data_IF_264091387817
#
_entry.id   IF_264091387817
#
_cell.length_a   1.000
_cell.length_b   1.000
_cell.length_c   1.000
_cell.angle_alpha   90.00
_cell.angle_beta   90.00
_cell.angle_gamma   90.00
#
_symmetry.space_group_name_H-M   'P 1'
#
loop_
_entity.id
_entity.type
_entity.pdbx_description
1 polymer ?
#
# COMPACT_ATOMS: atom_id res chain seq x y z
N UNK A 1 -89.42 19.61 -37.45
CA UNK A 1 -88.64 19.07 -38.40
C UNK A 1 -87.09 18.98 -37.53
N UNK A 2 -86.48 17.63 -38.03
CA UNK A 2 -85.30 16.68 -37.48
C UNK A 2 -84.38 17.28 -37.85
N UNK A 3 -83.61 18.02 -36.92
CA UNK A 3 -82.16 17.97 -37.61
C UNK A 3 -81.07 16.86 -36.96
N UNK A 4 -80.30 16.31 -37.84
CA UNK A 4 -79.33 15.24 -37.38
C UNK A 4 -78.05 15.81 -37.02
N UNK A 5 -77.72 15.77 -35.86
CA UNK A 5 -76.00 15.68 -35.79
C UNK A 5 -74.82 14.62 -35.99
N UNK A 6 -74.19 15.05 -36.71
CA UNK A 6 -72.79 14.27 -37.32
C UNK A 6 -72.14 13.94 -35.78
N UNK A 7 -71.77 12.40 -35.82
CA UNK A 7 -70.88 11.91 -34.93
C UNK A 7 -69.31 12.29 -35.43
N UNK A 8 -68.70 12.71 -34.84
CA UNK A 8 -67.24 12.96 -35.42
C UNK A 8 -66.56 11.58 -34.51
N UNK A 9 -65.62 10.62 -35.17
CA UNK A 9 -64.94 9.76 -34.28
C UNK A 9 -63.70 9.98 -34.66
N UNK A 10 -63.03 10.03 -33.07
CA UNK A 10 -61.67 10.06 -33.04
C UNK A 10 -60.72 9.06 -33.02
N UNK A 11 -60.08 8.57 -33.69
CA UNK A 11 -59.24 7.22 -33.29
C UNK A 11 -58.14 7.71 -31.94
N UNK A 12 -58.25 6.69 -31.19
CA UNK A 12 -57.27 6.49 -30.24
C UNK A 12 -56.07 5.73 -30.69
N UNK A 13 -55.38 6.88 -30.80
CA UNK A 13 -53.95 6.04 -30.87
C UNK A 13 -52.96 5.43 -29.62
N UNK A 14 -52.65 4.05 -29.62
CA UNK A 14 -52.02 3.61 -28.93
C UNK A 14 -50.64 3.95 -29.05
N UNK A 15 -49.95 4.67 -28.03
CA UNK A 15 -48.40 4.53 -28.10
C UNK A 15 -47.98 3.65 -27.12
N UNK A 16 -47.28 2.76 -27.71
CA UNK A 16 -47.01 1.03 -27.01
C UNK A 16 -45.47 2.05 -27.04
N UNK A 17 -45.19 2.09 -25.78
CA UNK A 17 -44.02 2.45 -24.91
C UNK A 17 -43.02 1.29 -24.76
N UNK A 18 -41.91 1.10 -25.30
CA UNK A 18 -41.54 0.06 -25.34
C UNK A 18 -40.44 0.27 -24.51
N UNK A 19 -39.90 -0.24 -23.23
CA UNK A 19 -39.19 0.01 -22.38
C UNK A 19 -38.17 -0.88 -22.79
N UNK A 20 -36.75 -0.43 -23.42
CA UNK A 20 -36.05 -1.00 -23.67
C UNK A 20 -35.06 -1.28 -22.28
N UNK A 21 -35.51 -2.66 -21.53
CA UNK A 21 -34.78 -3.28 -20.54
C UNK A 21 -33.15 -3.33 -20.75
N UNK A 22 -32.42 -2.46 -20.92
CA UNK A 22 -30.86 -3.01 -21.34
C UNK A 22 -30.54 -3.62 -19.75
N UNK A 23 -29.91 -4.53 -20.27
CA UNK A 23 -29.12 -6.12 -19.45
C UNK A 23 -28.94 -5.21 -18.70
N UNK A 24 -28.26 -5.39 -17.10
CA UNK A 24 -28.06 -4.91 -15.86
C UNK A 24 -26.44 -6.30 -16.20
N UNK A 25 -25.64 -5.68 -17.22
CA UNK A 25 -24.56 -6.89 -16.46
C UNK A 25 -24.56 -6.84 -14.92
N UNK A 26 -24.76 -8.16 -14.69
CA UNK A 26 -24.13 -8.67 -13.18
C UNK A 26 -22.67 -8.46 -13.58
N UNK A 27 -21.68 -7.71 -12.28
CA UNK A 27 -20.69 -7.57 -12.42
C UNK A 27 -19.90 -8.93 -11.91
N UNK A 28 -19.45 -9.53 -12.26
CA UNK A 28 -19.43 -10.70 -11.97
C UNK A 28 -18.19 -10.50 -10.91
N UNK A 29 -18.24 -11.08 -9.54
CA UNK A 29 -17.49 -11.15 -8.39
C UNK A 29 -16.05 -11.48 -9.45
N UNK A 30 -14.96 -10.73 -8.43
CA UNK A 30 -13.78 -11.24 -8.97
C UNK A 30 -13.33 -12.78 -8.17
N UNK A 31 -12.70 -13.16 -9.36
CA UNK A 31 -11.98 -14.28 -9.29
C UNK A 31 -10.80 -14.56 -8.12
N UNK A 32 -10.88 -14.91 -6.62
CA UNK A 32 -9.75 -14.95 -5.75
C UNK A 32 -9.61 -16.18 -5.23
N UNK A 33 -8.11 -16.12 -5.28
CA UNK A 33 -7.27 -17.42 -5.27
C UNK A 33 -6.78 -17.34 -3.53
N UNK A 34 -6.90 -17.94 -2.51
CA UNK A 34 -6.20 -17.68 -1.33
C UNK A 34 -5.31 -18.88 -1.00
N UNK A 35 -3.95 -18.72 -0.77
CA UNK A 35 -2.90 -19.54 -0.44
C UNK A 35 -2.23 -19.47 1.08
N UNK A 36 -2.14 -20.36 2.36
CA UNK A 36 -1.05 -20.42 3.26
C UNK A 36 0.38 -20.12 2.82
N UNK A 37 1.03 -19.25 3.52
CA UNK A 37 2.39 -19.40 2.79
C UNK A 37 3.05 -19.49 4.09
N UNK A 38 3.25 -18.33 5.29
CA UNK A 38 4.49 -18.58 6.69
C UNK A 38 3.86 -17.39 7.67
N UNK A 39 4.11 -17.46 8.89
CA UNK A 39 3.64 -16.87 9.54
C UNK A 39 4.64 -15.14 9.76
N UNK A 40 3.86 -14.18 10.48
CA UNK A 40 4.45 -13.29 10.12
C UNK A 40 4.38 -12.44 8.91
N UNK A 41 3.28 -12.81 7.70
CA UNK A 41 3.80 -12.30 6.63
C UNK A 41 3.45 -10.48 6.83
N UNK A 42 3.98 -9.34 5.93
CA UNK A 42 3.91 -8.46 6.14
C UNK A 42 4.07 -7.99 4.65
N UNK A 43 5.06 -7.08 3.95
CA UNK A 43 4.82 -6.27 2.72
C UNK A 43 5.28 -7.29 1.55
N UNK A 44 4.77 -6.75 0.20
CA UNK A 44 5.14 -7.53 -0.56
C UNK A 44 5.46 -6.81 -1.58
N UNK A 45 6.77 -7.14 -2.43
CA UNK A 45 6.64 -6.63 -3.79
C UNK A 45 6.80 -7.80 -5.28
N UNK A 46 6.47 -7.58 -6.23
CA UNK A 46 6.59 -7.86 -7.81
C UNK A 46 7.66 -7.18 -7.96
N UNK A 47 8.08 -8.72 -8.47
CA UNK A 47 9.33 -8.25 -9.65
C UNK A 47 8.93 -8.41 -11.06
N UNK A 48 8.93 -7.47 -11.67
CA UNK A 48 8.71 -7.77 -13.18
C UNK A 48 9.68 -8.31 -14.24
N UNK A 49 10.57 -7.89 -13.86
CA UNK A 49 11.92 -9.03 -14.06
C UNK A 49 12.31 -10.40 -14.02
N UNK A 50 11.82 -10.85 -12.92
CA UNK A 50 11.90 -12.29 -12.14
C UNK A 50 10.60 -12.92 -12.67
N UNK A 51 9.38 -11.96 -12.89
CA UNK A 51 7.95 -12.47 -12.96
C UNK A 51 7.64 -13.24 -11.55
N UNK A 52 7.70 -12.90 -10.01
CA UNK A 52 7.63 -12.84 -9.31
C UNK A 52 7.45 -12.34 -7.77
N UNK A 53 6.49 -12.79 -7.67
CA UNK A 53 5.94 -11.56 -5.73
C UNK A 53 7.05 -12.60 -4.95
N UNK A 54 7.69 -10.99 -3.66
CA UNK A 54 8.18 -11.55 -3.28
C UNK A 54 7.54 -11.05 -1.73
N UNK A 55 7.63 -11.68 -0.64
CA UNK A 55 6.78 -11.82 0.73
C UNK A 55 7.70 -12.17 1.79
N UNK A 56 7.77 -10.73 2.79
CA UNK A 56 8.21 -10.86 4.06
C UNK A 56 7.82 -11.18 5.28
N UNK A 57 8.00 -11.73 5.60
CA UNK A 57 7.53 -12.45 6.65
C UNK A 57 8.82 -12.58 7.63
N UNK A 58 8.38 -12.51 9.17
CA UNK A 58 8.78 -12.36 10.50
C UNK A 58 9.15 -13.28 11.16
N UNK A 59 8.43 -14.55 10.61
CA UNK A 59 7.96 -15.75 11.69
C UNK A 59 7.05 -15.93 12.68
N UNK A 60 8.24 -15.91 13.80
CA UNK A 60 8.17 -15.52 15.23
C UNK A 60 7.91 -14.62 16.04
N UNK A 61 7.30 -14.22 16.63
CA UNK A 61 7.61 -13.10 17.84
C UNK A 61 8.39 -13.16 18.56
N UNK A 62 8.55 -14.56 19.22
CA UNK A 62 9.51 -14.59 20.15
C UNK A 62 10.69 -14.86 19.68
N UNK A 63 11.25 -15.29 18.68
CA UNK A 63 12.32 -15.50 18.09
C UNK A 63 13.24 -13.98 17.35
N UNK A 64 14.70 -13.96 17.74
CA UNK A 64 15.31 -12.86 17.52
C UNK A 64 15.80 -12.97 15.78
N UNK A 65 15.90 -14.09 15.41
CA UNK A 65 16.15 -14.29 13.84
C UNK A 65 15.16 -15.40 13.26
N UNK A 66 15.34 -16.08 11.86
CA UNK A 66 14.58 -16.58 11.59
C UNK A 66 13.49 -16.44 10.23
N UNK A 67 13.80 -14.61 9.95
CA UNK A 67 13.07 -14.28 9.07
C UNK A 67 13.13 -14.51 8.22
N UNK A 68 12.35 -14.77 6.99
CA UNK A 68 12.32 -15.96 5.84
C UNK A 68 11.49 -14.66 4.72
N UNK A 69 12.46 -14.49 3.47
CA UNK A 69 11.24 -13.94 2.36
C UNK A 69 11.01 -15.27 1.39
N UNK A 70 9.78 -15.15 1.40
CA UNK A 70 9.16 -15.85 0.17
C UNK A 70 8.93 -15.54 -1.10
N UNK A 71 9.64 -16.37 -2.05
CA UNK A 71 9.67 -16.34 -3.95
C UNK A 71 8.28 -16.96 -3.75
N UNK A 72 7.49 -16.48 -4.29
CA UNK A 72 5.58 -16.73 -5.36
C UNK A 72 6.24 -16.84 -6.18
N UNK A 73 5.29 -18.10 -7.13
CA UNK A 73 4.86 -17.91 -8.46
C UNK A 73 3.87 -16.67 -8.44
N UNK A 74 3.43 -15.69 -9.21
CA UNK A 74 2.56 -14.69 -8.85
C UNK A 74 0.70 -15.57 -9.34
N UNK A 75 0.74 -16.53 -10.49
CA UNK A 75 -0.06 -17.23 -10.95
C UNK A 75 -1.03 -17.87 -9.86
N UNK A 76 -0.29 -19.11 -9.18
CA UNK A 76 -0.34 -20.23 -8.35
C UNK A 76 -0.34 -19.68 -7.23
N UNK A 77 0.61 -18.97 -6.83
CA UNK A 77 0.85 -18.47 -5.24
C UNK A 77 1.97 -19.27 -4.55
N UNK A 78 2.00 -20.41 -5.61
CA UNK A 78 3.18 -21.48 -4.96
C UNK A 78 4.49 -20.63 -4.66
N UNK A 79 5.13 -21.50 -3.25
CA UNK A 79 6.66 -21.17 -3.06
C UNK A 79 7.43 -21.63 -4.02
N UNK A 80 8.14 -21.12 -4.44
CA UNK A 80 8.91 -21.48 -5.34
C UNK A 80 10.77 -21.23 -5.05
N UNK A 81 11.01 -20.33 -4.05
CA UNK A 81 12.26 -20.33 -3.27
C UNK A 81 12.00 -20.21 -1.90
N UNK A 82 12.82 -20.54 -0.63
CA UNK A 82 12.66 -19.86 0.38
C UNK A 82 14.31 -19.01 0.50
N UNK A 83 13.94 -17.68 0.97
CA UNK A 83 15.36 -16.89 0.66
C UNK A 83 15.33 -16.55 2.68
N UNK A 84 16.67 -16.99 3.48
CA UNK A 84 16.60 -16.65 5.06
C UNK A 84 16.80 -15.36 5.10
N UNK A 85 16.30 -14.73 5.83
CA UNK A 85 17.12 -13.40 5.92
C UNK A 85 17.73 -13.31 7.07
N UNK A 86 17.67 -14.30 8.22
CA UNK A 86 18.08 -14.47 9.46
C UNK A 86 17.43 -13.45 10.54
N UNK A 87 17.01 -12.27 10.18
CA UNK A 87 16.30 -11.49 10.38
C UNK A 87 15.52 -10.79 10.31
N UNK A 88 14.58 -10.06 10.97
CA UNK A 88 12.61 -10.45 10.30
C UNK A 88 12.81 -9.31 9.64
N UNK A 89 12.33 -9.50 8.51
CA UNK A 89 12.09 -8.33 7.26
C UNK A 89 10.28 -8.16 7.56
N UNK A 90 9.56 -6.75 7.45
CA UNK A 90 8.65 -6.19 6.93
C UNK A 90 7.98 -5.18 6.01
N UNK A 91 9.28 -3.80 5.71
CA UNK A 91 8.71 -3.40 4.81
C UNK A 91 9.72 -4.14 3.41
N UNK A 92 9.02 -3.53 2.27
CA UNK A 92 9.63 -4.06 1.31
C UNK A 92 9.76 -3.30 0.17
N UNK A 93 11.15 -3.21 -0.58
CA UNK A 93 10.73 -2.15 -1.54
C UNK A 93 11.75 -3.02 -2.70
N UNK A 94 11.40 -2.65 -3.89
CA UNK A 94 12.28 -2.92 -5.51
C UNK A 94 12.80 -2.10 -6.03
N UNK A 95 14.31 -1.88 -6.50
CA UNK A 95 14.66 -1.18 -7.80
C UNK A 95 14.37 -2.11 -8.93
N UNK A 96 13.56 -1.54 -9.98
CA UNK A 96 13.20 -2.38 -11.22
C UNK A 96 14.17 -2.88 -11.95
N UNK A 97 15.01 -1.92 -12.30
CA UNK A 97 16.13 -1.66 -13.27
C UNK A 97 17.31 -2.87 -12.87
N UNK A 98 17.27 -2.70 -11.44
CA UNK A 98 18.62 -3.69 -11.34
C UNK A 98 18.39 -5.41 -10.62
N UNK A 99 17.01 -5.12 -10.14
CA UNK A 99 16.31 -6.08 -9.88
C UNK A 99 16.25 -6.64 -8.32
N UNK A 100 16.95 -5.32 -7.79
CA UNK A 100 17.23 -6.10 -6.48
C UNK A 100 16.60 -5.52 -5.41
N UNK A 101 15.77 -6.45 -4.74
CA UNK A 101 15.33 -6.54 -3.03
C UNK A 101 15.27 -5.52 -1.97
N UNK A 102 14.43 -4.80 -1.66
CA UNK A 102 15.25 -4.28 -0.16
C UNK A 102 14.11 -4.49 0.72
N UNK A 103 15.02 -4.96 2.16
CA UNK A 103 13.62 -5.27 2.88
C UNK A 103 14.16 -4.63 4.49
N UNK A 104 13.14 -3.76 5.19
CA UNK A 104 13.66 -3.19 6.06
C UNK A 104 13.40 -3.86 7.17
N UNK A 105 14.24 -4.40 8.57
CA UNK A 105 14.49 -5.23 9.07
C UNK A 105 14.28 -3.72 10.76
N UNK A 106 12.83 -3.80 10.86
CA UNK A 106 12.53 -3.18 12.43
C UNK A 106 12.75 -3.10 13.19
N UNK A 107 12.78 -4.96 13.56
CA UNK A 107 13.77 -4.80 15.53
C UNK A 107 14.68 -4.94 15.30
N UNK A 108 15.69 -4.79 13.73
CA UNK A 108 17.41 -4.82 14.26
C UNK A 108 17.84 -3.42 14.03
N UNK A 109 16.67 -2.33 13.57
CA UNK A 109 17.07 -0.79 12.87
C UNK A 109 17.66 -1.02 11.60
N UNK A 110 17.26 -1.95 10.73
CA UNK A 110 18.72 -2.07 9.67
C UNK A 110 18.20 -2.39 8.18
N UNK A 111 18.46 -2.36 6.67
CA UNK A 111 18.24 -2.65 5.83
C UNK A 111 18.97 -4.01 5.35
N UNK A 112 18.35 -5.12 4.43
CA UNK A 112 18.98 -5.74 3.64
C UNK A 112 18.37 -5.79 2.24
N UNK A 113 19.73 -5.64 1.17
CA UNK A 113 19.47 -6.14 -0.02
C UNK A 113 19.46 -7.55 -0.32
N UNK A 114 18.70 -7.90 -0.88
CA UNK A 114 18.65 -9.37 -1.70
C UNK A 114 18.99 -9.18 -3.32
N UNK A 115 19.73 -10.14 -4.02
CA UNK A 115 19.57 -10.30 -4.95
C UNK A 115 18.20 -10.68 -5.97
N UNK A 116 17.42 -10.03 -6.40
CA UNK A 116 15.56 -11.28 -6.69
C UNK A 116 15.97 -12.31 -7.48
N UNK A 117 17.28 -12.41 -8.57
CA UNK A 117 16.98 -13.36 -9.33
C UNK A 117 18.07 -14.65 -8.83
N UNK A 118 18.72 -14.61 -7.77
CA UNK A 118 19.55 -15.81 -7.05
C UNK A 118 18.66 -15.84 -5.31
N UNK A 119 18.07 -14.96 -5.13
CA UNK A 119 17.87 -14.70 -3.58
C UNK A 119 18.59 -14.67 -2.89
N UNK A 120 20.31 -14.27 -3.12
CA UNK A 120 21.37 -13.91 -2.17
C UNK A 120 21.29 -12.50 -1.76
N UNK A 121 21.48 -12.56 -0.23
CA UNK A 121 21.78 -11.64 0.16
C UNK A 121 23.10 -10.98 -0.04
N UNK A 122 22.88 -9.41 -0.74
CA UNK A 122 23.72 -8.88 -0.88
C UNK A 122 24.65 -8.26 -0.02
N UNK A 123 24.13 -7.84 1.00
CA UNK A 123 24.62 -7.25 2.09
C UNK A 123 23.27 -6.45 2.96
N UNK A 124 23.47 -6.15 4.12
CA UNK A 124 22.68 -4.94 5.10
C UNK A 124 23.84 -4.22 5.62
N UNK A 125 22.74 -3.04 5.96
CA UNK A 125 22.86 -2.05 6.51
C UNK A 125 22.56 -1.51 7.41
N UNK A 126 22.73 -1.08 9.12
CA UNK A 126 22.33 -0.79 10.47
C UNK A 126 22.51 0.53 9.86
N UNK A 127 20.89 1.08 9.97
CA UNK A 127 20.81 2.53 9.89
C UNK A 127 20.85 3.34 11.46
N UNK A 128 20.40 2.67 12.61
CA UNK A 128 20.84 3.18 13.72
C UNK A 128 21.28 2.10 14.91
N UNK A 129 22.34 2.68 14.88
CA UNK A 129 23.39 1.89 15.76
C UNK A 129 22.92 1.98 17.45
N UNK A 130 22.67 2.70 17.67
CA UNK A 130 22.31 3.25 19.25
C UNK A 130 21.52 2.14 19.85
N UNK A 131 22.31 1.27 21.00
CA UNK A 131 21.79 0.64 21.48
C UNK A 131 20.25 0.67 22.39
N UNK A 132 18.68 -0.25 22.49
CA UNK A 132 18.11 -0.25 23.17
C UNK A 132 18.21 0.08 25.00
N UNK A 133 17.81 0.72 25.28
CA UNK A 133 17.61 1.01 26.85
C UNK A 133 16.75 1.24 27.46
N UNK A 134 16.10 1.60 28.73
CA UNK A 134 14.92 2.28 28.99
C UNK A 134 14.73 3.70 28.93
N UNK A 135 15.88 4.67 28.60
CA UNK A 135 16.12 6.22 27.97
C UNK A 135 16.26 5.93 26.11
N UNK A 136 16.78 4.48 25.49
CA UNK A 136 16.97 5.06 24.04
C UNK A 136 16.35 4.31 23.26
N UNK A 137 15.57 5.06 22.40
CA UNK A 137 14.52 4.34 21.80
C UNK A 137 14.99 4.36 20.01
N UNK A 138 15.98 3.37 19.47
CA UNK A 138 16.47 3.27 18.37
C UNK A 138 15.58 3.75 16.86
N UNK A 139 15.54 4.40 16.18
CA UNK A 139 14.42 4.42 15.13
C UNK A 139 14.85 3.28 14.57
N UNK A 140 13.68 3.11 13.85
CA UNK A 140 13.23 1.73 13.52
C UNK A 140 12.42 1.82 12.28
N UNK A 141 13.10 1.07 10.84
CA UNK A 141 12.70 1.16 9.86
C UNK A 141 11.62 0.87 9.68
N UNK A 142 10.45 1.54 8.70
CA UNK A 142 9.06 1.10 8.30
C UNK A 142 8.78 0.96 7.02
N UNK A 143 8.94 1.66 6.56
CA UNK A 143 8.05 2.06 4.51
C UNK A 143 9.50 2.12 3.89
N UNK A 144 9.60 1.73 2.49
CA UNK A 144 10.40 1.76 2.18
C UNK A 144 10.14 1.66 0.36
N UNK A 145 11.34 2.90 -0.55
CA UNK A 145 10.95 3.37 -1.53
C UNK A 145 11.98 3.34 -2.31
N UNK A 146 12.04 2.89 -3.43
CA UNK A 146 13.67 2.83 -4.15
C UNK A 146 13.41 3.94 -5.48
N UNK A 147 14.12 4.36 -6.02
CA UNK A 147 14.65 5.42 -6.94
C UNK A 147 15.47 4.41 -7.88
N UNK A 148 14.82 3.91 -8.61
CA UNK A 148 15.03 3.11 -10.10
C UNK A 148 16.58 4.02 -10.73
N UNK A 149 15.94 4.99 -11.08
CA UNK A 149 16.54 5.57 -12.18
C UNK A 149 18.10 6.30 -11.15
N UNK A 150 17.96 6.78 -10.19
CA UNK A 150 19.15 7.25 -9.30
C UNK A 150 19.94 5.83 -8.57
N UNK A 151 19.22 4.59 -8.50
CA UNK A 151 19.88 3.86 -7.66
C UNK A 151 19.86 4.07 -6.31
N UNK A 152 18.29 4.52 -5.35
CA UNK A 152 18.20 5.31 -3.98
C UNK A 152 17.67 4.41 -3.27
N UNK A 153 17.74 4.22 -2.43
CA UNK A 153 16.88 3.74 -1.24
C UNK A 153 16.17 5.04 -0.34
N UNK A 154 14.94 5.02 -0.54
CA UNK A 154 14.40 5.28 1.09
C UNK A 154 13.83 5.41 1.90
N UNK A 155 14.01 5.25 3.13
CA UNK A 155 13.44 4.44 4.68
C UNK A 155 12.77 5.28 5.59
N UNK A 156 12.04 5.37 6.00
CA UNK A 156 11.55 5.98 7.39
C UNK A 156 11.97 5.15 8.32
N UNK A 157 12.29 6.65 9.07
CA UNK A 157 12.54 5.86 10.67
C UNK A 157 11.86 6.32 11.61
N UNK A 158 11.08 5.29 12.51
CA UNK A 158 9.94 5.30 13.24
C UNK A 158 10.20 5.76 14.63
N UNK A 159 9.78 6.94 14.96
CA UNK A 159 10.65 7.64 16.45
C UNK A 159 9.75 8.74 16.69
N UNK A 160 9.96 9.49 17.75
CA UNK A 160 9.36 10.15 18.57
C UNK A 160 9.77 12.03 17.15
N UNK A 161 10.86 11.83 16.95
CA UNK A 161 11.65 12.31 16.19
C UNK A 161 11.57 11.63 15.13
N UNK A 162 10.90 11.66 13.69
CA UNK A 162 11.51 10.70 12.62
C UNK A 162 12.42 11.06 11.86
N UNK A 163 12.75 9.80 11.13
CA UNK A 163 14.17 10.51 9.81
C UNK A 163 13.38 9.94 8.41
N UNK A 164 13.96 10.13 7.32
CA UNK A 164 14.23 9.57 5.91
C UNK A 164 15.64 9.53 6.51
N UNK A 165 15.87 8.45 6.06
CA UNK A 165 17.13 7.39 5.57
C UNK A 165 17.44 7.82 4.06
N UNK A 166 18.47 8.24 3.33
CA UNK A 166 18.72 8.06 2.33
C UNK A 166 20.05 7.08 1.77
N UNK A 167 19.88 6.33 1.07
CA UNK A 167 20.54 4.78 1.29
C UNK A 167 20.82 4.91 -0.28
N UNK A 168 22.11 4.42 -0.53
CA UNK A 168 22.62 4.22 -2.22
C UNK A 168 22.37 2.70 -2.07
N UNK A 169 21.67 2.55 -3.13
CA UNK A 169 20.89 1.10 -3.43
C UNK A 169 22.24 -0.43 -3.98
N UNK A 170 22.89 0.21 -4.74
CA UNK A 170 24.11 -0.23 -4.97
C UNK A 170 25.19 -0.89 -4.26
N UNK A 171 25.96 0.33 -3.33
CA UNK A 171 26.75 -0.04 -2.04
C UNK A 171 26.60 -0.22 -0.76
N UNK A 172 24.95 -0.19 -0.13
CA UNK A 172 24.23 -0.41 0.85
C UNK A 172 25.47 0.72 1.68
N UNK A 173 25.60 2.08 1.47
CA UNK A 173 25.57 3.13 2.50
C UNK A 173 24.92 4.01 2.83
N UNK A 174 24.87 4.55 3.93
CA UNK A 174 24.09 6.30 4.32
C UNK A 174 24.51 7.19 3.22
N UNK A 175 23.93 7.69 2.48
CA UNK A 175 24.14 8.68 1.69
C UNK A 175 24.10 10.14 2.41
N UNK A 176 22.69 9.74 3.32
CA UNK A 176 21.88 11.44 4.27
C UNK A 176 20.97 10.83 4.94
N UNK A 177 21.02 11.63 5.93
CA UNK A 177 19.55 11.59 7.03
C UNK A 177 19.01 13.03 6.93
N UNK A 178 17.24 12.61 6.58
CA UNK A 178 16.79 13.95 6.46
C UNK A 178 15.49 13.84 7.60
N UNK A 179 15.78 15.28 8.28
CA UNK A 179 15.30 15.18 9.46
C UNK A 179 14.06 15.74 9.37
N UNK A 180 13.09 16.26 10.75
CA UNK A 180 12.23 17.53 10.44
C UNK A 180 10.87 16.33 10.08
N UNK A 181 10.60 15.19 10.05
CA UNK A 181 9.65 14.58 9.42
C UNK A 181 8.41 14.09 10.22
N UNK A 182 8.57 14.82 11.81
CA UNK A 182 7.51 14.75 12.62
C UNK A 182 7.45 13.26 13.40
N UNK A 183 6.24 13.01 13.96
CA UNK A 183 6.16 11.91 14.95
C UNK A 183 6.04 10.75 14.33
N UNK A 184 6.46 9.70 14.36
CA UNK A 184 6.05 8.55 13.70
C UNK A 184 5.69 8.41 12.12
N UNK A 185 7.07 8.86 11.67
CA UNK A 185 6.55 9.07 10.00
C UNK A 185 6.62 7.60 9.21
N UNK A 186 5.03 6.96 8.98
CA UNK A 186 4.58 6.19 8.68
C UNK A 186 4.91 5.54 6.98
N UNK A 187 3.98 6.85 6.37
CA UNK A 187 3.75 6.18 5.19
C UNK A 187 4.65 7.11 4.10
N UNK A 188 5.47 6.49 3.01
CA UNK A 188 6.58 7.17 2.23
C UNK A 188 5.87 6.53 0.58
N UNK A 189 5.87 7.74 -0.08
CA UNK A 189 5.99 7.62 -1.99
C UNK A 189 6.45 8.57 -2.36
N UNK A 190 7.52 7.85 -3.67
CA UNK A 190 8.37 9.09 -4.55
C UNK A 190 7.51 9.62 -5.51
N UNK A 191 7.12 10.28 -5.81
CA UNK A 191 7.13 10.97 -7.44
C UNK A 191 8.66 10.95 -7.74
N UNK A 192 9.27 10.32 -8.69
CA UNK A 192 10.82 10.62 -9.15
C UNK A 192 11.08 11.80 -10.33
N UNK A 193 9.88 11.61 -10.75
CA UNK A 193 9.61 12.38 -11.96
C UNK A 193 9.69 13.94 -11.66
N UNK A 194 9.06 14.31 -10.68
CA UNK A 194 8.62 15.63 -9.76
C UNK A 194 9.84 15.80 -9.31
N UNK A 195 10.77 14.70 -8.71
CA UNK A 195 12.26 14.91 -7.74
C UNK A 195 11.21 15.22 -6.21
N UNK A 196 10.34 14.78 -5.68
CA UNK A 196 9.61 14.99 -4.32
C UNK A 196 9.20 13.61 -4.20
N UNK A 197 9.38 13.89 -2.16
CA UNK A 197 9.25 12.45 -2.08
C UNK A 197 8.34 12.47 -0.92
N UNK A 198 7.45 11.72 -0.73
CA UNK A 198 6.25 12.22 0.54
C UNK A 198 6.46 11.28 1.73
N UNK A 199 6.53 12.02 3.09
CA UNK A 199 6.05 11.27 4.38
C UNK A 199 4.53 11.65 4.74
N UNK A 200 4.27 10.55 5.16
CA UNK A 200 2.78 10.94 6.21
C UNK A 200 3.17 10.84 7.84
N UNK A 201 2.55 10.88 8.93
CA UNK A 201 3.32 11.06 10.22
C UNK A 201 1.95 10.80 10.83
N UNK A 202 2.40 10.73 12.53
CA UNK A 202 1.19 10.78 13.50
C UNK A 202 0.93 12.02 14.27
N UNK A 203 1.81 13.13 13.50
CA UNK A 203 1.12 14.35 13.60
C UNK A 203 0.09 15.04 12.78
N UNK A 204 -0.52 14.09 11.73
CA UNK A 204 -1.50 13.92 10.79
C UNK A 204 -0.70 14.80 9.67
N UNK A 205 0.73 15.30 9.28
CA UNK A 205 0.82 15.96 8.61
C UNK A 205 1.53 15.56 6.99
N UNK A 206 1.12 15.68 6.34
CA UNK A 206 2.03 15.38 4.91
C UNK A 206 2.85 16.76 4.61
N UNK A 207 4.45 15.62 4.67
CA UNK A 207 6.12 16.34 4.76
C UNK A 207 6.26 15.82 3.35
N UNK A 208 6.54 16.76 2.38
CA UNK A 208 7.33 17.43 1.29
C UNK A 208 8.58 17.36 1.55
N UNK A 209 9.08 16.28 0.56
CA UNK A 209 11.01 16.79 0.42
C UNK A 209 11.43 16.70 -1.25
N UNK A 210 12.19 17.29 -0.95
CA UNK A 210 13.29 17.68 -2.46
C UNK A 210 13.80 16.45 -2.54
N UNK A 211 14.39 15.63 -3.65
CA UNK A 211 15.37 14.58 -3.56
C UNK A 211 16.24 14.69 -4.34
N UNK A 212 16.32 15.98 -4.75
CA UNK A 212 17.73 16.80 -5.29
C UNK A 212 18.61 17.29 -4.16
N UNK A 213 18.40 18.02 -3.20
CA UNK A 213 18.64 18.34 -2.32
C UNK A 213 18.67 17.63 -0.60
N UNK A 214 17.58 16.50 -0.77
CA UNK A 214 17.11 16.19 0.52
C UNK A 214 16.93 16.80 1.89
N UNK A 215 16.13 17.92 1.15
CA UNK A 215 15.81 19.10 2.35
C UNK A 215 13.71 18.91 2.21
N UNK A 216 13.68 19.33 3.59
CA UNK A 216 12.22 18.82 3.67
C UNK A 216 11.82 20.73 2.70
N UNK A 217 11.11 20.86 2.43
CA UNK A 217 9.86 21.95 1.36
C UNK A 217 9.22 22.65 2.34
N UNK A 218 8.29 21.59 2.71
CA UNK A 218 6.87 21.77 3.66
C UNK A 218 6.34 20.46 4.50
N UNK A 219 6.00 21.08 5.44
CA UNK A 219 5.15 20.55 6.52
C UNK A 219 3.96 20.84 6.83
N UNK A 220 2.73 19.75 6.39
CA UNK A 220 1.40 20.97 6.11
C UNK A 220 0.20 19.62 6.97
N UNK A 221 -0.27 20.42 7.90
CA UNK A 221 -1.17 19.83 9.20
C UNK A 221 -2.44 19.54 7.99
N UNK A 222 -2.96 18.43 7.94
CA UNK A 222 -4.34 18.08 7.26
C UNK A 222 -5.12 18.22 8.41
N UNK A 223 -6.77 18.62 7.86
CA UNK A 223 -7.74 18.61 8.76
C UNK A 223 -7.41 18.66 10.61
N UNK A 224 -6.55 20.16 10.75
CA UNK A 224 -6.62 20.49 12.44
C UNK A 224 -7.67 20.17 13.40
N UNK A 225 -9.23 19.81 12.26
CA UNK A 225 -10.26 19.81 13.66
C UNK A 225 -10.70 18.54 14.08
N UNK A 226 -9.66 17.44 14.04
CA UNK A 226 -9.61 16.04 14.25
C UNK A 226 -8.16 15.64 14.58
N UNK A 227 -8.05 14.46 15.17
CA UNK A 227 -6.83 13.89 15.72
C UNK A 227 -6.29 12.72 14.65
N UNK A 228 -5.31 12.79 14.04
CA UNK A 228 -4.81 11.73 13.58
C UNK A 228 -3.91 11.01 13.30
N UNK A 229 -3.57 9.96 12.66
CA UNK A 229 -2.63 9.10 12.59
C UNK A 229 -2.73 8.07 11.52
N UNK A 230 -1.68 8.93 10.28
CA UNK A 230 -1.63 8.83 9.02
C UNK A 230 -0.82 7.38 9.00
N UNK A 231 -1.12 6.63 8.26
CA UNK A 231 -0.19 5.07 8.33
C UNK A 231 0.21 4.65 6.56
N UNK A 232 -0.38 5.06 5.56
CA UNK A 232 0.07 4.64 4.07
C UNK A 232 -0.27 5.87 3.24
N UNK A 233 0.72 6.48 2.01
CA UNK A 233 -0.01 7.19 1.13
C UNK A 233 0.40 6.11 -0.31
N UNK A 234 -0.89 6.52 -1.26
CA UNK A 234 -0.39 6.00 -2.49
C UNK A 234 -0.18 7.31 -3.53
N UNK A 235 0.56 7.81 -4.76
CA UNK A 235 0.46 8.47 -5.40
C UNK A 235 -0.46 8.70 -6.81
N UNK A 236 -1.24 9.23 -7.48
CA UNK A 236 -1.34 9.51 -8.66
C UNK A 236 -0.50 10.65 -9.07
N UNK A 237 0.52 10.23 -9.60
CA UNK A 237 1.37 11.45 -10.02
C UNK A 237 0.78 12.00 -11.00
N UNK A 238 0.18 11.58 -11.86
CA UNK A 238 -0.39 12.07 -13.16
C UNK A 238 -1.41 13.08 -13.17
N UNK A 239 -2.38 13.05 -11.89
CA UNK A 239 -3.29 13.92 -11.99
C UNK A 239 -2.34 14.83 -10.34
N UNK A 240 -1.28 14.94 -10.08
CA UNK A 240 -1.10 15.47 -8.62
C UNK A 240 -2.11 14.92 -7.35
N UNK A 241 -2.01 13.71 -7.68
CA UNK A 241 -2.77 13.68 -5.84
C UNK A 241 -2.48 12.57 -5.31
N UNK A 242 -2.47 12.24 -3.51
CA UNK A 242 -1.74 11.40 -3.07
C UNK A 242 -3.63 10.38 -2.34
N UNK A 243 -3.75 9.74 -1.77
CA UNK A 243 -4.46 8.91 -1.41
C UNK A 243 -3.62 8.57 -0.03
N UNK A 244 -4.04 8.70 1.57
CA UNK A 244 -3.82 9.05 2.48
C UNK A 244 -4.81 8.41 3.67
N UNK A 245 -3.95 6.78 3.90
CA UNK A 245 -4.75 6.47 4.77
C UNK A 245 -4.45 6.52 6.41
N UNK A 246 -5.68 6.17 7.61
CA UNK A 246 -5.58 6.94 8.51
C UNK A 246 -6.05 5.81 9.96
N UNK A 247 -5.38 5.83 10.83
CA UNK A 247 -6.13 4.76 12.00
C UNK A 247 -6.95 5.32 12.74
N UNK A 248 -6.59 6.66 13.24
CA UNK A 248 -8.02 7.62 13.99
C UNK A 248 -8.83 7.74 13.32
N UNK A 249 -9.44 7.99 12.08
CA UNK A 249 -10.82 8.20 11.40
C UNK A 249 -10.84 7.25 9.75
N UNK A 250 -12.08 7.19 10.13
CA UNK A 250 -13.12 5.80 9.51
C UNK A 250 -12.84 6.76 7.76
N UNK A 251 -11.61 6.95 7.61
CA UNK A 251 -11.65 7.73 5.87
C UNK A 251 -10.54 7.33 5.51
N UNK A 252 -10.10 7.77 3.66
CA UNK A 252 -8.79 7.81 3.08
C UNK A 252 -9.05 9.33 2.46
N UNK A 253 -7.74 10.32 3.00
CA UNK A 253 -8.06 11.70 2.51
C UNK A 253 -7.34 11.43 0.90
N UNK A 254 -8.01 12.22 0.29
CA UNK A 254 -7.70 12.88 -1.13
C UNK A 254 -7.00 14.04 -1.46
N UNK A 255 -5.29 14.14 -1.20
CA UNK A 255 -4.68 15.63 -1.48
C UNK A 255 -3.82 15.96 -2.38
N UNK A 256 -3.92 17.39 -2.90
CA UNK A 256 -3.31 17.63 -3.84
C UNK A 256 -1.83 18.00 -3.74
N UNK A 257 -1.10 17.06 -4.15
CA UNK A 257 0.41 17.03 -3.97
C UNK A 257 0.95 18.32 -4.18
N UNK A 258 0.78 19.52 -4.57
CA UNK A 258 1.45 20.40 -4.90
C UNK A 258 1.19 21.42 -4.04
N UNK A 259 -0.03 21.46 -3.16
CA UNK A 259 -0.41 22.54 -1.75
C UNK A 259 -0.64 21.96 -0.62
N UNK A 260 -0.82 20.66 -0.88
CA UNK A 260 -1.66 19.82 0.50
C UNK A 260 -2.89 20.32 0.71
N UNK A 261 -3.54 20.74 -0.32
CA UNK A 261 -5.46 20.53 -0.28
C UNK A 261 -5.84 19.56 -0.01
N UNK A 262 -6.87 19.45 1.17
CA UNK A 262 -7.92 18.00 0.63
C UNK A 262 -9.17 18.66 -0.75
N UNK A 263 -8.81 17.54 -1.19
CA UNK A 263 -9.31 17.28 -3.08
C UNK A 263 -10.69 16.88 -2.17
N UNK A 264 -10.54 15.27 -1.20
CA UNK A 264 -12.06 14.62 -0.98
C UNK A 264 -11.47 14.22 0.11
N UNK A 265 -12.65 13.25 0.86
CA UNK A 265 -12.69 12.46 1.98
C UNK A 265 -13.32 11.67 1.59
N UNK A 266 -13.06 10.10 1.41
CA UNK A 266 -13.98 8.47 1.13
C UNK A 266 -13.96 8.09 2.68
N UNK A 267 -15.08 8.09 2.79
CA UNK A 267 -15.92 6.97 3.59
C UNK A 267 -15.59 5.76 3.91
N UNK A 268 -14.64 5.22 4.74
CA UNK A 268 -14.62 3.78 4.63
C UNK A 268 -13.85 3.47 6.25
N UNK A 269 -14.24 1.90 6.46
CA UNK A 269 -13.48 1.56 8.05
C UNK A 269 -11.87 1.78 8.49
N UNK A 270 -11.76 1.95 9.56
CA UNK A 270 -10.25 2.43 9.52
C UNK A 270 -9.68 1.75 8.46
N UNK A 271 -8.68 2.42 8.04
CA UNK A 271 -7.49 1.96 7.06
C UNK A 271 -5.98 1.50 7.36
N UNK A 272 -5.14 0.90 6.87
CA UNK A 272 -4.19 0.83 6.64
C UNK A 272 -2.89 0.96 5.33
N UNK A 273 -3.28 0.05 4.79
CA UNK A 273 -2.20 -0.36 3.42
C UNK A 273 -3.62 0.46 1.99
N UNK A 274 -2.84 1.51 1.21
CA UNK A 274 -3.60 1.86 0.01
C UNK A 274 -3.02 2.26 -1.02
N UNK A 275 -3.13 1.51 -2.19
CA UNK A 275 -2.51 1.02 -3.30
C UNK A 275 -3.36 2.31 -4.98
N UNK A 276 -2.68 2.80 -5.23
CA UNK A 276 -3.34 3.40 -6.38
C UNK A 276 -2.94 2.26 -7.60
N UNK A 277 -3.92 2.44 -8.62
CA UNK A 277 -3.83 1.59 -9.87
C UNK A 277 -3.89 2.44 -11.08
N UNK A 278 -3.11 2.91 -11.89
CA UNK A 278 -3.14 3.71 -12.98
C UNK A 278 -3.63 3.00 -14.36
N UNK A 279 -3.91 1.46 -14.22
CA UNK A 279 -4.25 1.12 -15.45
C UNK A 279 -5.30 1.01 -15.29
N UNK A 280 -6.06 0.86 -14.20
CA UNK A 280 -7.82 0.92 -14.03
C UNK A 280 -8.71 1.93 -13.61
N UNK A 281 -7.46 2.94 -12.62
CA UNK A 281 -8.00 4.00 -12.38
C UNK A 281 -8.76 4.06 -10.81
N UNK A 282 -8.23 2.81 -10.22
CA UNK A 282 -8.75 2.49 -9.12
C UNK A 282 -7.76 2.62 -7.87
N UNK A 283 -8.15 2.72 -6.36
CA UNK A 283 -7.92 2.52 -5.56
C UNK A 283 -8.20 1.24 -4.61
N UNK A 284 -6.97 0.87 -4.16
CA UNK A 284 -7.43 -0.55 -3.20
C UNK A 284 -6.91 0.28 -1.80
N UNK A 285 -7.68 -0.61 -1.00
CA UNK A 285 -7.59 0.05 0.63
C UNK A 285 -7.92 -1.43 1.75
N UNK A 286 -6.78 -1.84 2.48
CA UNK A 286 -7.00 -2.76 3.92
C UNK A 286 -7.68 -2.10 4.53
N UNK A 287 -8.31 -2.96 5.53
CA UNK A 287 -9.49 -2.50 6.81
C UNK A 287 -9.30 -3.99 7.50
N UNK A 288 -7.89 -3.66 8.34
CA UNK A 288 -7.63 -5.21 9.34
C UNK A 288 -8.77 -5.53 9.85
N UNK A 289 -9.59 -4.39 10.46
CA UNK A 289 -10.20 -5.00 11.56
C UNK A 289 -11.92 -5.90 10.96
N UNK A 290 -11.96 -5.10 10.25
CA UNK A 290 -13.36 -5.54 9.09
C UNK A 290 -12.86 -6.46 8.40
N UNK A 291 -11.91 -6.91 7.97
CA UNK A 291 -11.41 -8.02 7.34
C UNK A 291 -11.55 -7.79 6.13
N UNK A 292 -11.69 -6.90 5.32
CA UNK A 292 -11.82 -6.59 3.78
C UNK A 292 -10.89 -5.47 2.96
N UNK A 293 -11.24 -5.87 1.76
CA UNK A 293 -10.06 -4.50 0.63
C UNK A 293 -10.86 -3.81 -0.06
N UNK A 294 -11.46 -2.51 0.12
CA UNK A 294 -12.51 -1.76 -0.39
C UNK A 294 -11.88 -1.84 -2.12
N UNK A 295 -12.02 -2.03 -3.04
CA UNK A 295 -11.77 -1.48 -4.54
C UNK A 295 -12.74 0.11 -4.73
N UNK A 296 -12.45 1.19 -4.92
CA UNK A 296 -12.56 1.91 -5.34
C UNK A 296 -12.20 2.88 -6.32
N UNK A 297 -13.49 4.08 -6.91
CA UNK A 297 -13.05 4.37 -8.53
C UNK A 297 -12.23 5.86 -8.17
N UNK A 298 -11.23 5.85 -8.83
CA UNK A 298 -10.52 7.25 -8.38
C UNK A 298 -10.99 8.35 -8.95
N UNK A 299 -11.77 8.27 -9.65
CA UNK A 299 -12.35 9.48 -10.15
C UNK A 299 -13.35 10.27 -9.28
N UNK A 300 -14.78 9.26 -9.16
CA UNK A 300 -16.13 9.37 -8.47
C UNK A 300 -15.63 9.24 -7.05
N UNK A 301 -14.64 8.52 -6.20
CA UNK A 301 -14.34 8.14 -4.93
C UNK A 301 -15.38 7.09 -4.33
N UNK A 302 -16.53 6.46 -5.47
CA UNK A 302 -16.94 5.66 -4.96
C UNK A 302 -16.94 4.25 -4.73
N UNK A 303 -17.31 3.33 -3.65
CA UNK A 303 -16.93 2.36 -3.96
C UNK A 303 -17.90 1.60 -5.03
N UNK A 304 -16.55 0.71 -5.02
CA UNK A 304 -17.00 -0.37 -6.80
C UNK A 304 -17.35 -2.16 -5.91
N UNK A 305 -16.31 -2.22 -5.20
CA UNK A 305 -16.46 -3.55 -4.63
C UNK A 305 -15.69 -3.51 -3.29
N UNK A 306 -15.90 -4.85 -2.69
CA UNK A 306 -15.25 -4.90 -1.22
C UNK A 306 -14.83 -6.56 -1.42
N UNK A 307 -13.66 -7.01 -1.11
CA UNK A 307 -13.13 -8.18 -1.20
C UNK A 307 -13.31 -8.77 0.10
N UNK A 308 -13.70 -9.99 0.51
CA UNK A 308 -13.49 -10.23 2.02
C UNK A 308 -12.56 -11.07 1.73
N UNK A 309 -11.68 -10.78 3.16
CA UNK A 309 -10.57 -11.52 3.55
C UNK A 309 -10.61 -12.57 4.44
N UNK A 310 -9.88 -13.59 4.80
CA UNK A 310 -10.45 -14.56 6.15
C UNK A 310 -10.09 -14.20 7.75
N UNK A 311 -9.37 -12.95 7.56
CA UNK A 311 -8.90 -12.32 9.11
C UNK A 311 -8.22 -10.77 8.41
N UNK A 312 -7.05 -10.93 8.86
CA UNK A 312 -6.76 -9.08 9.23
C UNK A 312 -5.84 -8.86 7.86
N UNK A 313 -6.03 -8.46 6.60
CA UNK A 313 -5.84 -8.01 5.72
C UNK A 313 -4.55 -6.20 5.76
N UNK A 314 -3.27 -6.73 5.59
CA UNK A 314 -2.36 -6.32 5.54
C UNK A 314 -1.24 -5.30 4.81
N UNK A 315 -0.90 -5.69 3.35
CA UNK A 315 0.41 -5.20 2.34
C UNK A 315 -0.24 -5.43 1.02
N UNK A 316 -0.48 -4.55 0.34
CA UNK A 316 -0.86 -4.46 -0.97
C UNK A 316 0.52 -4.53 -1.79
N UNK A 317 0.01 -5.63 -3.20
CA UNK A 317 0.64 -5.91 -4.35
C UNK A 317 -0.05 -5.28 -5.32
N UNK A 318 0.14 -4.84 -6.99
CA UNK A 318 -0.46 -5.27 -8.33
C UNK A 318 1.20 -5.48 -9.12
N UNK A 319 0.40 -6.58 -9.73
CA UNK A 319 0.95 -6.61 -11.04
C UNK A 319 1.39 -5.89 -11.97
N UNK A 320 2.25 -5.91 -12.96
CA UNK A 320 2.85 -5.05 -13.56
C UNK A 320 1.89 -3.88 -14.75
N UNK A 321 0.63 -4.97 -15.24
CA UNK A 321 -0.07 -4.53 -16.40
C UNK A 321 -1.10 -4.19 -15.11
N UNK A 322 -1.27 -4.13 -13.69
CA UNK A 322 -2.79 -3.52 -13.05
C UNK A 322 -3.46 -4.74 -13.33
N UNK A 323 -3.61 -5.68 -13.51
CA UNK A 323 -4.97 -6.80 -13.75
C UNK A 323 -5.18 -7.56 -12.31
N UNK A 324 -3.89 -7.91 -11.36
CA UNK A 324 -4.40 -8.37 -10.51
C UNK A 324 -3.53 -8.03 -9.14
N UNK A 325 -4.26 -7.89 -8.21
CA UNK A 325 -4.26 -7.51 -6.75
C UNK A 325 -3.56 -8.47 -6.13
N UNK A 326 -2.45 -8.52 -5.11
CA UNK A 326 -2.27 -9.09 -4.06
C UNK A 326 -2.14 -8.40 -2.79
N UNK A 327 -2.71 -9.44 -2.13
CA UNK A 327 -3.14 -8.95 -0.50
C UNK A 327 -2.56 -9.79 0.42
N UNK A 328 -1.26 -9.57 1.36
CA UNK A 328 -1.18 -10.27 2.34
C UNK A 328 -2.08 -10.01 3.66
N UNK A 329 -2.46 -11.32 4.67
CA UNK A 329 -3.34 -11.44 5.24
C UNK A 329 -2.81 -12.25 6.51
N UNK A 330 -2.82 -11.22 7.54
CA UNK A 330 -2.39 -11.73 8.45
C UNK A 330 -3.20 -12.73 9.33
N UNK A 331 -3.39 -13.75 10.25
CA UNK A 331 -3.78 -14.27 11.33
C UNK A 331 -3.94 -13.63 12.40
N UNK A 332 -5.26 -13.70 12.99
CA UNK A 332 -5.10 -13.52 14.65
C UNK A 332 -4.04 -13.24 15.62
N UNK A 333 -2.96 -12.65 15.92
CA UNK A 333 -2.11 -12.93 17.16
C UNK A 333 -1.90 -11.71 17.87
N UNK A 334 -1.56 -12.21 18.89
CA UNK A 334 -1.32 -10.95 20.02
C UNK A 334 0.44 -11.24 20.63
N UNK A 335 0.38 -10.57 21.73
CA UNK A 335 1.88 -10.49 22.42
C UNK A 335 2.04 -12.02 23.04
N UNK A 336 0.61 -12.47 23.95
CA UNK A 336 0.51 -13.55 24.58
C UNK A 336 0.35 -14.73 23.90
N UNK A 337 -0.49 -14.83 22.25
CA UNK A 337 -1.01 -15.69 21.81
C UNK A 337 -0.47 -15.47 20.10
N UNK A 338 0.55 -15.91 19.91
CA UNK A 338 0.84 -16.22 18.29
C UNK A 338 0.04 -16.90 17.70
N UNK A 339 -0.44 -16.66 16.30
CA UNK A 339 -1.06 -17.24 15.36
C UNK A 339 -0.47 -19.15 15.38
N UNK A 340 -1.59 -20.07 15.45
CA UNK A 340 -0.82 -20.97 15.00
C UNK A 340 -0.77 -21.38 13.74
N UNK A 341 -1.75 -20.92 12.43
CA UNK A 341 -1.81 -21.22 11.22
C UNK A 341 -1.18 -20.28 10.63
N UNK A 342 -0.53 -20.77 9.33
CA UNK A 342 0.45 -19.30 8.49
C UNK A 342 -0.83 -18.23 8.25
N UNK A 343 -0.11 -17.12 7.71
CA UNK A 343 -0.74 -15.97 6.84
C UNK A 343 -0.78 -16.55 5.78
N UNK A 344 -1.71 -15.73 4.91
CA UNK A 344 -2.52 -16.10 3.78
C UNK A 344 -1.79 -14.69 2.94
N UNK A 345 -1.63 -15.08 1.17
CA UNK A 345 -1.85 -14.39 0.80
C UNK A 345 -2.50 -14.65 -0.52
N UNK A 346 -3.44 -13.78 -0.38
CA UNK A 346 -4.60 -13.52 -1.58
C UNK A 346 -4.14 -13.04 -2.93
N UNK A 347 -4.79 -13.58 -3.96
CA UNK A 347 -4.94 -13.27 -5.57
C UNK A 347 -5.61 -12.78 -6.01
N UNK A 348 -6.22 -11.49 -6.10
CA UNK A 348 -7.89 -11.30 -6.75
C UNK A 348 -7.89 -10.41 -8.32
N UNK A 349 -8.09 -10.89 -9.58
CA UNK A 349 -8.21 -11.09 -10.63
C UNK A 349 -9.17 -9.65 -10.80
N UNK A 350 -8.47 -8.56 -11.27
CA UNK A 350 -9.50 -7.41 -11.58
C UNK A 350 -10.12 -6.99 -12.52
N UNK A 351 -11.39 -7.18 -12.88
CA UNK A 351 -12.31 -7.49 -14.28
C UNK A 351 -12.97 -5.72 -14.18
#
# INVERSE_FOLDING_TARGET
MINKGKRVAFPLMLLSSLLFSAPLLAQTAPEVLRKPVGKGAYEMVYSQGENALYLATSQSRKLDKGGVVYRLDPTTLDVTQIIHNDIKPFGAAINAKTGTLFFGNTVNNSVTAIDGKTGEVKGRLVLDERKRSESVKPLAPRELVADADTDTLYVTGLGDSSVVWVVDGKDLTLRATITGTGKYGTGLALDAAAKRLYVTNADGELVTIDTQSNKVLSRKKLDESKEHFFLNISLDSANHRAFITDSKQPQVLVVDTRNGNILSKIDVPESLAVLFNPARNEVYVTHRQAGEVSVIDAKSYKLLNTVKTPTHPNSLALSPDGQTLYVSVKQASSREKEATAPDDVIRVALK
#
